data_IF_368532469538
#
_entry.id   IF_368532469538
#
_cell.length_a   1.000
_cell.length_b   1.000
_cell.length_c   1.000
_cell.angle_alpha   90.00
_cell.angle_beta   90.00
_cell.angle_gamma   90.00
#
_symmetry.space_group_name_H-M   'P 1'
#
loop_
_entity.id
_entity.type
_entity.pdbx_description
1 polymer ?
#
# COMPACT_ATOMS: atom_id res chain seq x y z
N UNK A 1 17.38 14.85 -28.37
CA UNK A 1 17.07 13.94 -27.71
C UNK A 1 17.78 14.02 -26.08
N UNK A 2 18.68 15.00 -25.85
CA UNK A 2 18.95 15.58 -24.71
C UNK A 2 18.24 16.02 -23.48
N UNK A 3 17.13 16.69 -23.73
CA UNK A 3 16.32 17.09 -23.15
C UNK A 3 15.25 16.20 -22.11
N UNK A 4 15.48 15.10 -23.07
CA UNK A 4 14.36 13.83 -22.36
C UNK A 4 14.63 13.60 -21.33
N UNK A 5 16.50 12.78 -21.34
CA UNK A 5 17.29 12.46 -20.76
C UNK A 5 17.49 12.93 -19.19
N UNK A 6 18.19 14.61 -19.72
CA UNK A 6 17.32 15.28 -18.26
C UNK A 6 16.34 15.38 -17.68
N UNK A 7 14.75 15.68 -17.92
CA UNK A 7 13.74 15.39 -17.69
C UNK A 7 14.16 13.73 -16.81
N UNK A 8 14.36 12.70 -17.45
CA UNK A 8 13.95 10.94 -16.85
C UNK A 8 15.16 11.24 -15.71
N UNK A 9 16.28 11.86 -15.69
CA UNK A 9 17.23 11.45 -14.12
C UNK A 9 16.49 12.46 -13.42
N UNK A 10 16.04 14.05 -13.43
CA UNK A 10 15.83 14.62 -12.35
C UNK A 10 14.29 14.17 -12.26
N UNK A 11 13.38 13.26 -12.85
CA UNK A 11 12.20 12.31 -12.16
C UNK A 11 13.00 11.18 -11.11
N UNK A 12 13.92 10.59 -12.12
CA UNK A 12 14.57 9.21 -10.46
C UNK A 12 15.29 10.31 -9.70
N UNK A 13 15.92 11.20 -9.48
CA UNK A 13 16.47 12.22 -8.72
C UNK A 13 15.15 12.53 -7.48
N UNK A 14 13.84 13.26 -8.49
CA UNK A 14 12.62 13.33 -7.59
C UNK A 14 11.90 12.31 -6.46
N UNK A 15 11.63 11.16 -7.76
CA UNK A 15 11.67 9.85 -7.09
C UNK A 15 12.38 9.30 -5.40
N UNK A 16 11.77 10.21 -4.56
CA UNK A 16 12.32 9.64 -3.06
C UNK A 16 12.91 8.15 -3.54
N UNK A 17 13.96 7.59 -2.39
CA UNK A 17 14.92 6.36 -2.40
C UNK A 17 13.80 5.32 -1.91
N UNK A 18 12.60 5.30 -1.50
CA UNK A 18 11.43 4.50 -0.76
C UNK A 18 10.73 4.41 -1.08
N UNK A 19 9.30 3.41 -0.96
CA UNK A 19 8.30 3.42 -1.10
C UNK A 19 7.44 3.09 -0.11
N UNK A 20 5.98 3.43 -0.16
CA UNK A 20 5.46 3.60 0.90
C UNK A 20 4.56 1.88 0.92
N UNK A 21 4.71 0.96 1.65
CA UNK A 21 4.15 -0.30 2.10
C UNK A 21 2.53 -0.27 2.81
N UNK A 22 1.43 -0.38 2.33
CA UNK A 22 0.38 -0.53 2.76
C UNK A 22 0.17 -1.86 2.75
N UNK A 23 0.02 -2.52 3.84
CA UNK A 23 0.07 -4.19 4.83
C UNK A 23 -1.51 -4.37 5.14
N UNK A 24 -1.88 -5.12 4.65
CA UNK A 24 -3.13 -5.89 5.00
C UNK A 24 -4.48 -4.73 5.87
N UNK A 25 -4.34 -3.90 4.98
CA UNK A 25 -5.38 -2.74 4.88
C UNK A 25 -7.02 -3.33 4.25
N UNK A 26 -7.23 -4.55 4.32
CA UNK A 26 -8.39 -5.07 3.82
C UNK A 26 -9.84 -5.76 4.76
N UNK A 27 -10.85 -5.47 3.89
CA UNK A 27 -12.15 -5.65 4.51
C UNK A 27 -12.11 -6.21 5.74
N UNK A 28 -11.46 -7.68 5.81
CA UNK A 28 -11.21 -9.03 6.21
C UNK A 28 -11.03 -8.15 7.57
N UNK A 29 -10.40 -7.18 7.92
CA UNK A 29 -9.73 -6.78 9.12
C UNK A 29 -10.11 -5.92 9.39
N UNK A 30 -10.74 -4.93 8.91
CA UNK A 30 -11.45 -4.06 9.19
C UNK A 30 -13.24 -3.59 9.20
N UNK A 31 -14.19 -4.64 8.41
CA UNK A 31 -15.03 -4.16 8.24
C UNK A 31 -16.16 -5.02 9.65
N UNK A 32 -16.94 -4.31 10.36
CA UNK A 32 -17.39 -4.64 11.55
C UNK A 32 -18.34 -5.90 11.03
N UNK A 33 -17.86 -7.05 12.01
CA UNK A 33 -18.53 -8.57 11.80
C UNK A 33 -17.47 -9.14 10.74
N UNK A 34 -16.50 -8.76 10.46
CA UNK A 34 -15.46 -9.51 9.39
C UNK A 34 -14.75 -10.53 10.06
N UNK A 35 -14.69 -11.94 9.38
CA UNK A 35 -14.02 -13.16 9.99
C UNK A 35 -12.85 -12.52 10.82
N UNK A 36 -11.82 -11.72 10.09
CA UNK A 36 -10.82 -11.34 11.01
C UNK A 36 -10.26 -10.33 11.76
N UNK A 37 -11.79 -9.38 12.05
CA UNK A 37 -12.31 -8.21 12.27
C UNK A 37 -10.87 -7.71 13.30
N UNK A 38 -10.23 -6.47 13.49
CA UNK A 38 -9.25 -6.00 13.84
C UNK A 38 -10.04 -4.74 14.83
N UNK A 39 -10.41 -4.47 15.69
CA UNK A 39 -11.28 -3.49 16.25
C UNK A 39 -10.54 -2.02 16.25
N UNK A 40 -9.33 -2.58 16.42
CA UNK A 40 -8.37 -1.28 16.76
C UNK A 40 -7.78 -0.33 15.64
N UNK A 41 -8.13 -1.21 14.15
CA UNK A 41 -7.12 -0.86 12.64
C UNK A 41 -7.87 0.11 12.45
N UNK A 42 -9.75 0.42 12.63
CA UNK A 42 -10.16 1.75 12.37
C UNK A 42 -9.56 3.08 12.79
N UNK A 43 -8.82 2.97 13.80
CA UNK A 43 -8.47 3.96 14.52
C UNK A 43 -7.12 4.83 14.35
N UNK A 44 -6.63 4.11 13.05
CA UNK A 44 -5.51 4.30 12.14
C UNK A 44 -5.80 5.01 10.56
N UNK A 45 -6.86 4.20 10.58
CA UNK A 45 -7.36 4.74 8.49
C UNK A 45 -7.27 5.78 8.30
N UNK A 46 -7.51 6.79 9.54
CA UNK A 46 -7.50 8.15 8.51
C UNK A 46 -5.98 8.65 8.59
N UNK A 47 -4.82 8.16 9.08
CA UNK A 47 -3.56 8.43 8.84
C UNK A 47 -2.91 7.53 7.69
N UNK A 48 -3.51 6.39 7.58
CA UNK A 48 -3.27 5.44 6.60
C UNK A 48 -3.75 6.36 5.30
N UNK A 49 -4.93 6.91 4.97
CA UNK A 49 -5.37 7.63 4.43
C UNK A 49 -4.05 8.84 3.93
N UNK A 50 -4.03 9.77 5.03
CA UNK A 50 -2.98 10.58 5.15
C UNK A 50 -1.96 10.32 4.41
N UNK A 51 -1.18 8.75 4.84
CA UNK A 51 0.21 8.85 3.86
C UNK A 51 0.34 8.44 2.85
N UNK A 52 -1.13 7.94 2.00
CA UNK A 52 -0.95 7.72 1.19
C UNK A 52 -1.48 8.56 -0.09
N UNK A 53 -2.11 9.62 0.40
CA UNK A 53 -1.83 10.98 0.06
C UNK A 53 -0.65 11.96 -0.54
N UNK A 54 0.06 11.38 0.45
CA UNK A 54 1.81 12.18 0.61
C UNK A 54 2.48 11.91 -0.34
N UNK A 55 2.31 10.30 -0.50
CA UNK A 55 2.73 9.82 -0.95
C UNK A 55 2.46 9.81 -2.65
N UNK A 56 1.48 10.01 -3.06
CA UNK A 56 0.97 10.28 -4.19
C UNK A 56 1.06 11.65 -4.84
N UNK A 57 0.97 12.78 -3.79
CA UNK A 57 1.69 14.27 -4.19
C UNK A 57 2.97 14.16 -4.38
N UNK A 58 4.36 13.16 -3.80
CA UNK A 58 5.44 13.45 -3.77
C UNK A 58 5.91 12.47 -5.03
N UNK A 59 4.62 11.81 -5.89
CA UNK A 59 5.36 10.61 -6.86
C UNK A 59 6.12 9.26 -6.06
N UNK A 60 5.86 9.32 -4.53
CA UNK A 60 6.93 8.15 -3.95
C UNK A 60 5.69 6.47 -4.46
N UNK A 61 6.16 5.82 -4.75
CA UNK A 61 5.71 4.28 -5.30
C UNK A 61 5.01 3.60 -4.01
N UNK A 62 3.91 3.58 -4.37
CA UNK A 62 3.05 2.48 -3.38
C UNK A 62 3.02 1.08 -3.58
N UNK A 63 3.03 0.15 -3.00
CA UNK A 63 3.08 -0.68 -2.60
C UNK A 63 2.09 -0.92 -1.78
N UNK A 64 0.59 -2.11 -2.42
CA UNK A 64 -0.10 -2.60 -1.64
C UNK A 64 -0.19 -4.19 -0.92
N UNK A 65 0.17 -4.43 0.39
CA UNK A 65 0.75 -6.02 0.56
C UNK A 65 -0.82 -6.37 0.83
N UNK A 66 -1.26 -7.34 0.27
CA UNK A 66 -2.69 -8.10 0.46
C UNK A 66 -2.76 -9.09 0.52
N UNK A 67 -2.68 -10.06 1.45
CA UNK A 67 -2.92 -11.29 1.65
C UNK A 67 -4.34 -12.35 1.35
N UNK A 68 -4.08 -13.44 0.02
CA UNK A 68 -4.74 -13.40 -0.84
C UNK A 68 -4.80 -14.85 -0.95
N UNK A 69 -5.83 -15.81 -1.11
CA UNK A 69 -5.64 -17.25 -1.12
C UNK A 69 -6.70 -17.45 -2.06
N UNK A 70 -6.31 -19.04 -2.28
CA UNK A 70 -6.46 -19.63 -3.82
C UNK A 70 -8.14 -20.46 -2.91
N UNK A 71 -8.87 -20.83 -3.31
CA UNK A 71 -10.24 -21.55 -3.18
C UNK A 71 -9.96 -22.87 -2.28
N UNK A 72 -8.27 -23.70 -3.21
CA UNK A 72 -7.51 -24.86 -1.93
C UNK A 72 -6.44 -24.56 -2.15
N UNK A 73 -6.19 -23.36 -1.22
CA UNK A 73 -5.01 -23.13 -0.48
C UNK A 73 -4.76 -24.22 0.74
N UNK A 74 -3.53 -24.37 0.42
CA UNK A 74 -2.43 -25.19 0.74
C UNK A 74 -1.84 -24.57 2.29
N UNK A 75 -2.10 -23.06 2.59
CA UNK A 75 -2.09 -23.29 3.70
C UNK A 75 -2.88 -23.35 4.71
N UNK A 76 -4.28 -24.01 4.36
CA UNK A 76 -5.47 -24.13 5.29
C UNK A 76 -5.92 -26.16 4.78
N UNK A 77 -4.91 -26.84 4.63
CA UNK A 77 -4.59 -28.02 4.73
C UNK A 77 -4.33 -28.33 5.80
N UNK A 78 -4.22 -29.10 6.91
CA UNK A 78 -3.97 -29.20 7.68
C UNK A 78 -2.96 -30.55 7.46
#
# INVERSE_FOLDING_TARGET
MVNSLKKFRLLQEKMGKGALLVIEMLNDFIEVGAPLEVPAARKILPYVKRRIKEAREKQIPIIYICDSHRENDQEFGK
#
